data_IF_018250336442
#
_entry.id   IF_018250336442
#
_cell.length_a   1.000
_cell.length_b   1.000
_cell.length_c   1.000
_cell.angle_alpha   90.00
_cell.angle_beta   90.00
_cell.angle_gamma   90.00
#
_symmetry.space_group_name_H-M   'P 1'
#
loop_
_entity.id
_entity.type
_entity.pdbx_description
1 polymer ?
#
# COMPACT_ATOMS: atom_id res chain seq x y z
N UNK A 1 -19.07 16.76 -16.37
CA UNK A 1 -18.48 16.80 -14.98
C UNK A 1 -19.29 15.19 -14.77
N UNK A 2 -17.76 15.17 -14.18
CA UNK A 2 -17.29 13.18 -13.41
C UNK A 2 -18.68 12.73 -12.77
N UNK A 3 -19.15 12.02 -13.19
CA UNK A 3 -20.61 11.11 -12.10
C UNK A 3 -20.21 10.04 -11.37
N UNK A 4 -20.28 10.33 -9.90
CA UNK A 4 -19.93 9.03 -9.20
C UNK A 4 -21.24 7.99 -9.50
N UNK A 5 -20.33 6.81 -9.06
CA UNK A 5 -21.59 6.17 -9.06
C UNK A 5 -21.97 5.26 -7.80
N UNK A 6 -23.11 5.56 -7.65
CA UNK A 6 -23.38 5.19 -6.36
C UNK A 6 -23.55 3.91 -6.23
N UNK A 7 -23.68 2.95 -6.98
CA UNK A 7 -23.14 1.32 -6.14
C UNK A 7 -22.53 1.20 -7.90
N UNK A 8 -21.26 0.23 -7.20
CA UNK A 8 -19.95 -0.05 -7.93
C UNK A 8 -20.66 -2.12 -8.21
N UNK A 9 -21.07 -2.86 -7.32
CA UNK A 9 -21.31 -4.05 -7.04
C UNK A 9 -20.10 -4.70 -6.62
N UNK A 10 -20.30 -5.75 -6.70
CA UNK A 10 -19.21 -6.65 -6.56
C UNK A 10 -18.31 -7.23 -7.97
N UNK A 11 -16.91 -7.48 -7.43
CA UNK A 11 -15.94 -8.39 -7.90
C UNK A 11 -16.10 -9.53 -9.06
N UNK A 12 -16.04 -9.97 -10.28
CA UNK A 12 -16.35 -10.20 -11.45
C UNK A 12 -15.16 -11.47 -11.47
N UNK A 13 -15.44 -12.72 -11.80
CA UNK A 13 -14.45 -13.56 -12.12
C UNK A 13 -13.37 -12.83 -13.72
N UNK A 14 -13.84 -12.00 -14.25
CA UNK A 14 -12.83 -11.32 -15.21
C UNK A 14 -11.78 -9.88 -14.35
N UNK A 15 -12.41 -9.34 -13.26
CA UNK A 15 -11.97 -8.18 -12.47
C UNK A 15 -10.75 -9.14 -11.68
N UNK A 16 -10.74 -10.12 -10.84
CA UNK A 16 -10.25 -10.58 -10.25
C UNK A 16 -8.52 -11.30 -11.26
N UNK A 17 -8.87 -12.07 -12.55
CA UNK A 17 -8.22 -12.65 -13.56
C UNK A 17 -7.37 -12.04 -13.95
N UNK A 18 -7.60 -10.19 -14.55
CA UNK A 18 -6.81 -8.76 -14.81
C UNK A 18 -5.75 -8.45 -14.02
N UNK A 19 -6.61 -8.28 -11.93
CA UNK A 19 -6.22 -8.06 -11.04
C UNK A 19 -4.87 -8.80 -11.02
N UNK A 20 -5.14 -10.21 -11.05
CA UNK A 20 -3.94 -11.08 -10.79
C UNK A 20 -2.90 -10.71 -11.73
N UNK A 21 -3.16 -10.74 -12.95
CA UNK A 21 -1.75 -10.56 -14.08
C UNK A 21 -1.60 -9.49 -14.37
N UNK A 22 -2.29 -8.32 -13.16
CA UNK A 22 -1.45 -7.00 -13.31
C UNK A 22 -0.65 -7.06 -11.73
N UNK A 23 -1.22 -7.93 -10.68
CA UNK A 23 -0.07 -7.84 -9.56
C UNK A 23 1.28 -8.42 -10.02
N UNK A 24 0.98 -9.83 -10.61
CA UNK A 24 2.45 -10.07 -11.50
C UNK A 24 3.23 -8.84 -12.74
N UNK A 25 2.71 -8.58 -13.17
CA UNK A 25 3.76 -7.39 -13.84
C UNK A 25 3.96 -6.31 -12.88
N UNK A 26 3.24 -6.19 -11.54
CA UNK A 26 3.77 -5.13 -10.39
C UNK A 26 4.55 -5.67 -9.89
N UNK A 27 4.50 -6.77 -9.25
CA UNK A 27 5.88 -7.58 -8.71
C UNK A 27 7.23 -7.41 -9.49
N UNK A 28 6.86 -8.00 -10.88
CA UNK A 28 7.99 -8.40 -11.68
C UNK A 28 8.48 -6.92 -11.70
N UNK A 29 7.79 -6.08 -11.72
CA UNK A 29 8.51 -4.02 -11.77
C UNK A 29 9.23 -3.90 -11.24
N UNK A 30 8.96 -4.22 -9.54
CA UNK A 30 9.26 -4.39 -8.00
C UNK A 30 10.31 -4.78 -8.08
N UNK A 31 10.64 -5.96 -8.20
CA UNK A 31 12.02 -6.79 -8.55
C UNK A 31 12.78 -5.69 -9.02
N UNK A 32 12.34 -5.41 -10.50
CA UNK A 32 13.59 -5.26 -11.25
C UNK A 32 14.14 -3.99 -11.19
N UNK A 33 13.04 -2.99 -10.31
CA UNK A 33 13.61 -1.33 -10.07
C UNK A 33 13.85 -1.24 -9.16
N UNK A 34 13.31 -1.77 -8.01
CA UNK A 34 13.33 -1.58 -6.77
C UNK A 34 14.42 -2.35 -6.13
N UNK A 35 14.65 -3.58 -6.66
CA UNK A 35 15.66 -4.84 -6.09
C UNK A 35 15.40 -5.45 -4.59
N UNK A 36 16.12 -5.63 -3.62
CA UNK A 36 16.20 -6.44 -2.30
C UNK A 36 15.13 -5.58 -1.59
N UNK A 37 15.34 -3.59 -1.60
CA UNK A 37 14.97 -3.45 -0.49
C UNK A 37 13.01 -3.17 -0.81
N UNK A 38 13.19 -2.98 -2.31
CA UNK A 38 11.05 -2.93 -2.65
C UNK A 38 10.27 -4.89 -2.93
N UNK A 39 11.21 -5.38 -3.14
CA UNK A 39 10.63 -7.05 -3.24
C UNK A 39 10.85 -7.60 -1.86
N UNK A 40 11.18 -6.84 -0.84
CA UNK A 40 11.12 -7.57 0.72
C UNK A 40 9.96 -7.01 1.15
N UNK A 41 9.74 -4.95 1.26
CA UNK A 41 8.84 -4.62 1.48
C UNK A 41 7.61 -4.61 0.74
N UNK A 42 7.41 -4.32 -0.75
CA UNK A 42 6.04 -4.15 -1.54
C UNK A 42 5.44 -5.60 -1.88
N UNK A 43 6.41 -6.60 -2.36
CA UNK A 43 5.50 -8.18 -2.43
C UNK A 43 5.21 -8.41 -1.31
N UNK A 44 5.18 -8.74 -0.13
CA UNK A 44 4.23 -8.60 0.83
C UNK A 44 3.10 -7.68 1.02
N UNK A 45 3.11 -6.66 0.74
CA UNK A 45 1.75 -5.87 0.36
C UNK A 45 1.06 -5.94 -0.62
N UNK A 46 1.52 -6.31 -1.68
CA UNK A 46 1.24 -6.65 -2.98
C UNK A 46 0.47 -8.14 -3.31
N UNK A 47 0.83 -9.32 -2.23
CA UNK A 47 0.43 -10.54 -2.19
C UNK A 47 -0.83 -10.33 -1.00
N UNK A 48 -1.01 -9.93 -0.09
CA UNK A 48 -1.97 -9.44 0.54
C UNK A 48 -3.19 -8.74 -0.25
N UNK A 49 -2.92 -7.92 -0.93
CA UNK A 49 -4.04 -6.69 -1.15
C UNK A 49 -4.54 -7.96 -2.24
N UNK A 50 -3.69 -8.88 -3.45
CA UNK A 50 -4.51 -9.84 -4.20
C UNK A 50 -5.27 -10.92 -3.21
N UNK A 51 -4.58 -11.41 -2.17
CA UNK A 51 -5.39 -12.24 -1.47
C UNK A 51 -6.92 -11.49 -1.22
N UNK A 52 -6.76 -9.82 -0.61
CA UNK A 52 -8.10 -9.46 -0.48
C UNK A 52 -8.73 -9.53 -1.50
N UNK A 53 -8.09 -9.62 -2.73
CA UNK A 53 -8.99 -9.18 -4.23
C UNK A 53 -9.79 -10.88 -4.32
N UNK A 54 -9.28 -11.95 -3.48
CA UNK A 54 -9.75 -12.93 -3.50
C UNK A 54 -10.92 -13.38 -2.68
N UNK A 55 -10.45 -12.72 -1.81
CA UNK A 55 -11.70 -13.00 -0.67
C UNK A 55 -12.65 -12.37 -0.55
N UNK A 56 -12.70 -11.01 -1.33
CA UNK A 56 -13.85 -10.15 -1.42
C UNK A 56 -14.46 -10.80 -2.95
N UNK A 57 -13.95 -11.06 -3.87
CA UNK A 57 -14.67 -12.24 -4.54
C UNK A 57 -15.41 -13.33 -3.96
N UNK A 58 -14.97 -14.33 -3.46
CA UNK A 58 -15.29 -15.32 -3.06
C UNK A 58 -16.37 -14.92 -1.48
N UNK A 59 -16.40 -13.94 -1.33
CA UNK A 59 -17.45 -13.26 -0.20
C UNK A 59 -18.88 -12.33 -0.90
N UNK A 60 -18.15 -12.04 -2.27
CA UNK A 60 -19.24 -11.33 -2.99
C UNK A 60 -19.49 -10.20 -2.27
N UNK A 61 -18.40 -9.56 -1.88
CA UNK A 61 -18.19 -8.63 -0.91
C UNK A 61 -18.68 -7.00 -1.67
N UNK A 62 -19.55 -6.10 -1.74
CA UNK A 62 -19.88 -4.95 -2.66
C UNK A 62 -19.24 -4.30 -2.16
N UNK A 63 -18.56 -3.53 -3.53
CA UNK A 63 -17.55 -2.73 -2.97
C UNK A 63 -18.20 -1.67 -2.35
N UNK A 64 -17.44 -0.64 -1.47
CA UNK A 64 -18.26 0.84 -0.71
C UNK A 64 -18.76 1.89 -1.74
N UNK A 65 -19.68 2.76 -1.14
CA UNK A 65 -20.33 3.72 -2.27
C UNK A 65 -19.61 5.14 -2.58
N UNK A 66 -19.42 5.27 -3.37
CA UNK A 66 -18.47 6.28 -4.09
C UNK A 66 -18.45 7.94 -3.42
N UNK A 67 -19.67 8.23 -2.27
CA UNK A 67 -20.12 9.44 -2.09
C UNK A 67 -19.13 8.97 -0.45
N UNK A 68 -19.03 8.41 -0.06
CA UNK A 68 -18.77 7.84 1.22
C UNK A 68 -17.17 7.51 1.37
N UNK A 69 -16.67 7.12 0.79
CA UNK A 69 -15.48 6.37 0.25
C UNK A 69 -14.27 6.54 0.03
N UNK A 70 -14.68 7.91 -1.80
CA UNK A 70 -13.53 8.30 -2.36
C UNK A 70 -13.59 9.81 -1.31
N UNK A 71 -13.91 10.34 -0.81
CA UNK A 71 -13.72 11.37 -0.16
C UNK A 71 -12.90 11.05 1.10
N UNK A 72 -13.17 10.05 1.49
CA UNK A 72 -12.28 9.12 2.93
C UNK A 72 -10.41 9.01 2.20
N UNK A 73 -10.64 7.83 0.97
CA UNK A 73 -9.50 7.64 0.04
C UNK A 73 -8.65 9.29 0.05
N UNK A 74 -9.26 10.21 -0.72
CA UNK A 74 -8.81 11.10 -1.10
C UNK A 74 -8.14 11.93 0.57
N UNK A 75 -8.52 11.54 1.29
CA UNK A 75 -8.21 12.45 2.55
C UNK A 75 -7.26 11.89 2.95
N UNK A 76 -7.08 10.50 2.99
CA UNK A 76 -5.81 9.56 3.44
C UNK A 76 -4.75 9.72 2.02
N UNK A 77 -4.77 10.06 1.41
CA UNK A 77 -4.01 10.14 0.19
C UNK A 77 -3.56 11.55 0.20
N UNK A 78 -4.25 12.84 0.85
CA UNK A 78 -3.48 13.79 1.13
C UNK A 78 -2.52 14.07 2.45
N UNK A 79 -3.11 12.74 3.26
CA UNK A 79 -2.01 12.77 4.44
C UNK A 79 -0.54 11.55 4.03
N UNK A 80 -1.01 11.12 2.85
CA UNK A 80 0.74 10.66 2.30
C UNK A 80 1.71 11.31 1.06
N UNK A 81 0.56 12.82 0.96
CA UNK A 81 2.01 13.78 0.85
C UNK A 81 2.39 14.45 1.64
N UNK A 82 1.75 14.36 2.43
CA UNK A 82 2.75 15.17 4.11
C UNK A 82 3.67 13.86 4.76
N UNK A 83 3.09 12.87 4.69
CA UNK A 83 4.03 11.37 4.45
C UNK A 83 5.41 11.23 3.58
N UNK A 84 5.48 11.57 2.76
CA UNK A 84 6.31 11.68 1.25
C UNK A 84 7.56 12.77 2.32
N UNK A 85 6.60 13.75 2.41
CA UNK A 85 7.20 14.89 2.80
C UNK A 85 8.43 14.86 3.56
N UNK A 86 8.26 14.15 4.79
CA UNK A 86 8.70 13.25 5.99
C UNK A 86 9.86 12.96 5.52
N UNK A 87 9.58 11.90 4.71
CA UNK A 87 10.28 10.44 4.05
C UNK A 87 11.25 11.57 3.51
N UNK A 88 11.49 12.33 2.42
CA UNK A 88 12.09 12.93 1.18
C UNK A 88 12.87 13.66 2.39
N UNK A 89 12.40 15.17 3.51
CA UNK A 89 13.53 15.69 3.90
C UNK A 89 14.03 15.15 4.74
N UNK A 90 13.97 13.90 5.55
CA UNK A 90 14.50 13.45 6.56
C UNK A 90 15.60 11.99 5.51
N UNK A 91 15.36 12.26 4.41
CA UNK A 91 16.81 11.06 3.46
C UNK A 91 16.15 9.68 3.83
N UNK A 92 14.44 9.49 3.41
CA UNK A 92 14.50 7.97 3.70
C UNK A 92 15.18 7.19 2.32
N UNK A 93 15.06 7.85 1.49
CA UNK A 93 15.63 7.46 0.22
C UNK A 93 17.70 6.66 0.04
N UNK A 94 17.93 7.49 1.43
CA UNK A 94 19.34 7.45 1.54
C UNK A 94 19.17 6.00 2.21
N UNK A 95 18.70 6.43 3.51
CA UNK A 95 18.83 5.19 4.71
C UNK A 95 17.91 4.09 4.53
N UNK A 96 16.68 3.85 3.92
CA UNK A 96 15.90 2.53 3.59
C UNK A 96 16.39 1.73 2.82
N UNK A 97 17.31 1.98 1.29
CA UNK A 97 18.47 0.80 0.49
C UNK A 97 19.36 0.63 1.53
N UNK A 98 19.99 1.55 2.49
CA UNK A 98 21.25 0.37 3.37
C UNK A 98 20.89 -0.04 4.44
N UNK A 99 19.39 -0.42 4.34
CA UNK A 99 19.29 -1.23 5.85
C UNK A 99 19.25 -3.07 5.17
N UNK A 100 19.16 -2.69 3.66
CA UNK A 100 18.89 -4.19 2.64
C UNK A 100 20.46 -3.77 2.45
N UNK A 101 21.54 -4.10 2.57
CA UNK A 101 22.61 -3.76 1.83
C UNK A 101 22.83 -3.03 0.36
N UNK A 102 21.87 -2.25 -0.26
CA UNK A 102 21.75 -1.93 -1.49
C UNK A 102 22.06 -0.12 -1.20
N UNK A 103 22.94 -0.35 -2.28
CA UNK A 103 23.03 1.17 -2.60
C UNK A 103 22.03 2.84 -2.11
N UNK A 104 21.99 3.82 -1.95
CA UNK A 104 20.99 4.51 -1.56
C UNK A 104 20.40 5.29 -3.02
N UNK A 105 19.12 5.49 -2.98
CA UNK A 105 18.31 5.65 -4.39
C UNK A 105 18.71 7.22 -4.36
N UNK A 106 18.56 7.41 -5.99
CA UNK A 106 19.11 8.64 -5.91
C UNK A 106 17.59 9.37 -6.08
N UNK A 107 17.53 11.17 -5.95
CA UNK A 107 16.31 11.77 -5.38
C UNK A 107 15.33 11.38 -6.65
N UNK A 108 15.80 11.54 -7.70
CA UNK A 108 14.90 11.01 -8.84
C UNK A 108 14.37 9.88 -9.08
N UNK A 109 15.17 8.77 -8.56
CA UNK A 109 14.17 7.35 -8.70
C UNK A 109 13.18 7.15 -7.40
N UNK A 110 13.47 8.16 -6.57
CA UNK A 110 12.53 7.90 -5.10
C UNK A 110 11.37 8.69 -5.58
N UNK A 111 11.72 10.10 -6.28
CA UNK A 111 10.57 10.91 -6.40
C UNK A 111 9.91 10.37 -7.45
N UNK A 112 10.19 10.03 -8.49
CA UNK A 112 9.77 8.98 -9.77
C UNK A 112 8.84 7.80 -9.51
N UNK A 113 9.64 6.79 -8.42
CA UNK A 113 8.70 5.83 -8.51
C UNK A 113 7.67 6.19 -7.19
N UNK A 114 7.57 7.11 -6.37
CA UNK A 114 5.93 7.76 -5.86
C UNK A 114 5.74 8.58 -6.58
N UNK A 115 5.81 9.16 -7.28
CA UNK A 115 4.95 9.69 -8.04
C UNK A 115 4.19 9.07 -8.80
N UNK A 116 4.66 8.08 -10.12
CA UNK A 116 4.09 7.29 -10.56
C UNK A 116 2.97 6.65 -9.57
N UNK A 117 3.39 5.69 -8.43
CA UNK A 117 2.48 5.34 -7.70
C UNK A 117 0.97 5.94 -7.41
N UNK A 118 1.36 7.34 -6.88
CA UNK A 118 0.35 8.06 -6.51
C UNK A 118 -0.15 8.57 -7.92
N UNK A 119 0.20 8.34 -8.81
CA UNK A 119 -0.76 8.87 -10.10
C UNK A 119 -1.68 7.70 -9.92
N UNK A 120 -1.08 6.17 -10.43
CA UNK A 120 -1.92 5.01 -10.49
C UNK A 120 -3.21 4.73 -9.37
N UNK A 121 -2.46 5.07 -8.10
CA UNK A 121 -3.56 5.15 -7.49
C UNK A 121 -4.88 5.94 -7.25
N UNK A 122 -4.48 7.30 -7.33
CA UNK A 122 -5.56 7.92 -7.97
C UNK A 122 -6.34 7.82 -8.85
N UNK A 123 -6.08 7.42 -9.82
CA UNK A 123 -6.45 7.41 -11.34
C UNK A 123 -7.19 6.19 -11.19
N UNK A 124 -6.66 5.04 -10.37
CA UNK A 124 -7.11 3.84 -10.12
C UNK A 124 -8.54 3.59 -9.40
N UNK A 125 -8.72 4.75 -7.94
CA UNK A 125 -10.11 5.15 -7.35
C UNK A 125 -11.28 5.59 -8.42
N UNK A 126 -10.62 7.25 -9.42
CA UNK A 126 -11.32 7.65 -10.11
C UNK A 126 -11.44 6.74 -10.96
N UNK A 127 -11.16 5.85 -11.70
CA UNK A 127 -11.55 4.74 -12.75
C UNK A 127 -12.52 4.01 -12.43
N UNK A 128 -12.49 3.37 -10.83
CA UNK A 128 -13.07 2.21 -10.10
C UNK A 128 -15.21 3.32 -10.06
N UNK A 129 -14.42 4.16 -9.38
CA UNK A 129 -15.64 4.46 -9.02
C UNK A 129 -16.74 5.54 -10.08
N UNK A 130 -15.95 5.63 -11.18
CA UNK A 130 -16.50 6.70 -12.37
C UNK A 130 -16.91 5.37 -13.42
N UNK A 131 -16.05 4.59 -13.66
CA UNK A 131 -15.91 3.70 -15.06
C UNK A 131 -16.42 2.46 -14.59
N UNK A 132 -16.27 1.93 -13.20
CA UNK A 132 -16.38 0.71 -12.72
C UNK A 132 -15.59 -0.37 -13.41
N UNK A 133 -14.38 0.16 -13.77
CA UNK A 133 -13.39 -0.73 -13.70
C UNK A 133 -12.67 -1.16 -12.98
N UNK A 134 -13.16 -2.54 -12.11
CA UNK A 134 -13.22 -3.04 -10.70
C UNK A 134 -11.72 -3.69 -10.37
N UNK A 135 -11.26 -4.15 -11.65
CA UNK A 135 -9.90 -4.84 -11.59
C UNK A 135 -8.51 -4.01 -10.89
N UNK A 136 -9.06 -2.04 -11.08
CA UNK A 136 -8.44 -1.60 -10.44
C UNK A 136 -8.09 -1.21 -9.12
N UNK A 137 -9.21 -1.78 -8.23
CA UNK A 137 -9.63 -2.16 -6.66
C UNK A 137 -7.83 -2.82 -6.60
N UNK A 138 -7.15 -3.37 -7.04
CA UNK A 138 -5.67 -3.63 -6.77
C UNK A 138 -4.68 -2.72 -6.59
N UNK A 139 -4.20 -1.93 -7.18
CA UNK A 139 -3.69 -0.60 -6.80
C UNK A 139 -4.11 0.47 -5.78
N UNK A 140 -5.56 0.36 -5.46
CA UNK A 140 -6.15 0.91 -4.77
C UNK A 140 -6.05 -0.58 -3.33
N UNK A 141 -6.14 -0.94 -3.16
CA UNK A 141 -5.70 -2.35 -2.07
C UNK A 141 -4.01 -2.08 -1.66
N UNK A 142 -3.56 -1.91 -2.69
CA UNK A 142 -2.36 -1.95 -2.77
C UNK A 142 -1.87 -0.51 -1.60
N UNK A 143 -2.18 0.33 -2.13
CA UNK A 143 -2.09 1.77 -1.61
C UNK A 143 -2.41 1.55 -0.15
N UNK A 144 -3.60 1.24 0.60
CA UNK A 144 -4.37 0.77 1.13
C UNK A 144 -3.30 0.29 2.34
N UNK A 145 -3.11 -1.31 2.08
CA UNK A 145 -2.13 -2.50 2.77
C UNK A 145 -0.98 -2.07 2.85
N UNK A 146 -0.30 -1.79 2.11
CA UNK A 146 1.10 -1.39 1.80
C UNK A 146 1.21 0.05 2.34
N UNK A 147 1.21 1.36 1.36
CA UNK A 147 0.87 2.93 1.14
C UNK A 147 0.84 3.37 2.87
N UNK A 148 -0.52 2.27 3.85
CA UNK A 148 -0.79 3.16 4.92
C UNK A 148 -0.26 1.94 5.94
N UNK A 149 -1.31 0.84 5.88
CA UNK A 149 -0.70 -0.03 7.22
C UNK A 149 0.89 -0.48 7.08
N UNK A 150 1.40 -0.99 5.73
CA UNK A 150 2.97 -1.16 5.58
C UNK A 150 3.61 0.05 6.21
N UNK A 151 3.58 0.97 5.68
CA UNK A 151 4.14 2.16 6.51
C UNK A 151 4.28 2.17 8.35
N UNK A 152 3.21 2.02 8.33
CA UNK A 152 2.61 1.92 10.15
C UNK A 152 3.65 1.38 10.80
N UNK A 153 3.72 -0.15 9.85
CA UNK A 153 4.07 -1.23 10.70
C UNK A 153 5.88 -1.03 10.75
N UNK A 154 5.96 -0.55 9.41
CA UNK A 154 7.65 -1.30 9.06
C UNK A 154 8.35 0.52 9.54
N UNK A 155 7.76 1.53 9.79
CA UNK A 155 8.57 3.02 10.13
C UNK A 155 8.78 2.60 11.76
N UNK A 156 7.63 1.96 12.21
CA UNK A 156 7.52 2.07 13.59
C UNK A 156 8.29 0.99 14.09
N UNK A 157 8.35 -0.15 13.55
CA UNK A 157 9.51 -1.46 13.69
C UNK A 157 10.99 -1.38 13.51
N UNK A 158 11.25 -0.42 12.47
CA UNK A 158 12.77 0.56 12.09
C UNK A 158 12.95 1.51 13.19
N UNK A 159 12.48 2.56 13.64
CA UNK A 159 12.35 2.94 14.88
C UNK A 159 13.03 2.28 16.16
N UNK A 160 11.88 1.41 16.17
CA UNK A 160 12.18 0.78 17.60
C UNK A 160 13.53 -0.36 17.53
N UNK A 161 13.86 -0.86 16.25
CA UNK A 161 15.20 -2.17 16.22
C UNK A 161 16.30 -0.86 16.49
N UNK A 162 16.48 0.34 15.60
CA UNK A 162 17.17 1.12 15.62
C UNK A 162 17.73 2.07 17.21
N UNK A 163 16.81 2.23 18.22
CA UNK A 163 16.40 2.58 19.56
C UNK A 163 16.57 3.86 19.12
N UNK A 164 16.01 4.58 17.73
CA UNK A 164 15.47 6.18 17.54
C UNK A 164 14.68 6.51 16.54
N UNK A 165 14.68 7.52 16.20
CA UNK A 165 14.36 8.06 14.99
C UNK A 165 14.48 7.45 13.69
N UNK A 166 13.67 6.86 12.61
CA UNK A 166 13.81 6.95 11.12
C UNK A 166 13.06 7.38 10.47
N UNK A 167 13.46 7.75 9.28
CA UNK A 167 13.03 8.90 8.01
C UNK A 167 11.26 8.20 8.24
N UNK A 168 10.64 9.16 7.89
CA UNK A 168 9.26 8.97 8.16
C UNK A 168 7.94 8.04 9.03
N UNK A 169 8.75 8.33 10.55
CA UNK A 169 7.71 7.24 11.66
C UNK A 169 7.14 8.63 12.20
N UNK A 170 7.56 9.67 12.44
CA UNK A 170 5.68 10.85 13.08
C UNK A 170 4.53 10.66 12.16
N UNK A 171 4.67 10.73 10.61
CA UNK A 171 3.69 10.39 10.17
C UNK A 171 2.99 9.23 9.30
N UNK A 172 3.70 8.22 9.82
CA UNK A 172 3.66 6.86 9.22
C UNK A 172 2.42 6.59 10.68
N UNK A 173 2.71 7.40 11.73
CA UNK A 173 1.79 7.05 13.07
C UNK A 173 0.42 7.13 12.89
N UNK A 174 0.58 7.83 12.12
CA UNK A 174 -1.35 8.54 11.43
C UNK A 174 -1.95 7.26 10.58
N UNK A 175 -1.40 6.37 10.00
CA UNK A 175 -1.65 5.37 9.33
C UNK A 175 -2.38 3.93 10.24
N UNK A 176 -1.98 3.93 11.28
CA UNK A 176 -2.74 3.15 12.46
C UNK A 176 -4.34 3.34 12.37
N UNK A 177 -4.25 4.74 12.46
CA UNK A 177 -5.62 5.08 12.76
C UNK A 177 -6.38 5.02 11.08
N UNK A 178 -5.95 5.94 10.30
CA UNK A 178 -6.51 5.93 8.85
C UNK A 178 -6.34 4.47 7.89
N UNK A 179 -5.32 4.00 8.26
CA UNK A 179 -5.38 2.23 7.41
C UNK A 179 -6.63 1.82 7.85
N UNK A 180 -6.61 1.64 9.22
CA UNK A 180 -7.75 0.86 9.72
C UNK A 180 -8.87 1.62 9.31
N UNK A 181 -9.57 2.65 9.27
CA UNK A 181 -10.84 3.23 9.10
C UNK A 181 -10.65 3.15 7.35
N UNK A 182 -9.97 3.22 6.65
CA UNK A 182 -9.85 3.14 4.75
C UNK A 182 -10.25 1.56 4.78
N UNK A 183 -9.55 0.64 5.20
CA UNK A 183 -9.70 -0.78 5.01
C UNK A 183 -10.59 -1.44 5.80
N UNK A 184 -11.30 -0.98 7.04
CA UNK A 184 -12.37 -1.26 7.38
C UNK A 184 -13.70 -0.63 6.96
N UNK A 185 -13.65 0.44 6.25
CA UNK A 185 -14.59 0.33 5.19
C UNK A 185 -14.78 0.12 3.97
N UNK A 186 -13.86 -0.51 3.65
CA UNK A 186 -13.31 -0.68 1.99
C UNK A 186 -13.90 -2.45 2.23
N UNK A 187 -13.25 -3.21 3.50
CA UNK A 187 -13.66 -4.81 3.51
C UNK A 187 -15.09 -4.66 4.52
N UNK A 188 -15.85 -3.55 4.96
CA UNK A 188 -17.11 -3.97 5.99
C UNK A 188 -16.90 -5.06 7.18
N UNK A 189 -15.69 -4.83 7.29
CA UNK A 189 -15.21 -6.22 8.55
C UNK A 189 -14.03 -5.45 9.61
N UNK A 190 -14.20 -4.74 10.26
CA UNK A 190 -13.04 -4.27 11.75
C UNK A 190 -12.02 -6.02 11.66
N UNK A 191 -13.18 -7.34 11.85
CA UNK A 191 -12.09 -8.52 12.24
C UNK A 191 -11.34 -8.68 10.85
N UNK A 192 -12.07 -8.05 9.53
CA UNK A 192 -10.92 -8.85 8.56
C UNK A 192 -9.93 -7.77 8.26
N UNK A 193 -9.90 -6.25 8.63
CA UNK A 193 -8.99 -5.31 8.98
C UNK A 193 -7.88 -5.83 9.46
N UNK A 194 -8.32 -5.99 11.04
CA UNK A 194 -7.54 -6.87 12.07
C UNK A 194 -6.28 -7.88 11.82
N UNK A 195 -6.77 -8.45 11.38
CA UNK A 195 -6.40 -9.81 10.67
C UNK A 195 -5.43 -9.35 9.30
N UNK A 196 -5.71 -8.41 8.64
CA UNK A 196 -5.02 -7.78 7.65
C UNK A 196 -3.56 -7.42 8.35
N UNK A 197 -3.53 -6.25 8.94
CA UNK A 197 -3.01 -6.07 9.77
C UNK A 197 -1.38 -6.61 10.93
N UNK A 198 -2.87 -7.83 11.33
CA UNK A 198 -1.61 -9.03 11.72
C UNK A 198 -0.87 -10.12 10.97
N UNK A 199 -1.87 -9.74 9.98
CA UNK A 199 -0.84 -11.21 8.80
C UNK A 199 0.03 -10.39 7.82
N UNK A 200 0.34 -8.92 8.00
CA UNK A 200 0.90 -8.34 7.06
C UNK A 200 2.06 -8.00 7.78
N UNK A 201 2.23 -7.91 9.09
CA UNK A 201 3.09 -7.76 10.53
C UNK A 201 3.98 -9.19 10.65
N UNK A 202 3.19 -10.33 10.63
CA UNK A 202 4.03 -11.57 10.71
C UNK A 202 4.64 -12.09 9.47
N UNK A 203 4.21 -11.13 8.35
CA UNK A 203 5.35 -11.32 6.88
C UNK A 203 6.48 -10.86 6.99
N UNK A 204 5.82 -9.60 7.21
CA UNK A 204 6.99 -8.20 6.52
C UNK A 204 7.90 -8.09 7.82
N UNK A 205 7.59 -8.50 9.05
CA UNK A 205 8.65 -8.09 9.80
C UNK A 205 9.97 -9.10 9.95
N UNK A 206 9.61 -10.33 10.06
CA UNK A 206 10.29 -11.41 9.88
C UNK A 206 11.40 -11.03 8.93
N UNK A 207 10.78 -10.63 7.42
CA UNK A 207 11.56 -10.63 6.52
C UNK A 207 12.62 -9.39 6.14
N UNK A 208 11.97 -8.53 6.96
CA UNK A 208 13.08 -7.00 7.21
C UNK A 208 13.91 -7.37 7.64
N UNK A 209 13.71 -7.60 9.31
CA UNK A 209 14.50 -8.01 10.10
C UNK A 209 15.52 -9.34 10.04
N UNK A 210 15.48 -10.46 9.16
CA UNK A 210 16.21 -11.40 8.43
C UNK A 210 16.72 -11.05 7.36
N UNK A 211 16.38 -10.11 6.39
CA UNK A 211 17.56 -9.06 5.58
C UNK A 211 18.47 -8.21 6.29
N UNK A 212 17.81 -7.39 7.12
CA UNK A 212 19.20 -6.66 7.42
C UNK A 212 19.80 -7.07 8.52
N UNK A 213 19.73 -8.26 9.74
CA UNK A 213 20.87 -8.81 10.50
C UNK A 213 22.02 -9.93 9.01
N UNK A 214 21.54 -9.96 7.97
CA UNK A 214 22.64 -11.07 6.62
C UNK A 214 23.28 -9.45 6.19
N UNK A 215 23.42 -8.56 6.76
CA UNK A 215 24.07 -7.10 6.02
C UNK A 215 25.14 -6.56 7.10
N UNK A 216 24.27 -6.47 8.47
CA UNK A 216 25.32 -6.14 9.37
C UNK A 216 26.42 -7.39 9.86
#
# INVERSE_FOLDING_TARGET
>A
MLELKEKIGTLEKNDVKIATIMALLMGTFFIYIGKLPLAVTFIPGLVISLALIYFMYAKQLELPSAKSFVPLFFASFAWQFIHFNEEFVTGFYREFPLLFGSHPYSVERFVTINMISYCVFSLGCIIVFTQKLKFLVLPMLFYIVYGMIGNAITHTWWSLLHWGYFPGFYTAQGYWVLGFIVLSRFLKSRKATVLTFIGFALIVLPLITLTEWYHD
#
